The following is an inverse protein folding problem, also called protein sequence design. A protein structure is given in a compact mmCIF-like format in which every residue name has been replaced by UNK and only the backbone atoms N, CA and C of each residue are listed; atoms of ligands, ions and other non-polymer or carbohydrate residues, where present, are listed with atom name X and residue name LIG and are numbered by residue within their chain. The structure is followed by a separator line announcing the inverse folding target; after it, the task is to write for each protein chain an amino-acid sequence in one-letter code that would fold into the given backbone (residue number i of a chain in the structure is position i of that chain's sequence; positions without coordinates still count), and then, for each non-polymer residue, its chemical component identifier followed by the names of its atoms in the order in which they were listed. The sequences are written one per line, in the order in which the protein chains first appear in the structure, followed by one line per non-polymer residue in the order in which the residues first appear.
data_IF_147927211211
#
_entry.id   IF_147927211211
#
_cell.length_a   1.000
_cell.length_b   1.000
_cell.length_c   1.000
_cell.angle_alpha   90.00
_cell.angle_beta   90.00
_cell.angle_gamma   90.00
#
_symmetry.space_group_name_H-M   'P 1'
#
loop_
_entity.id
_entity.type
_entity.pdbx_description
1 polymer ?
#
# COMPACT_ATOMS: atom_id res chain seq x y z
N UNK A 1 18.58 4.68 -19.75
CA UNK A 1 18.19 3.27 -19.79
C UNK A 1 18.78 3.03 -18.18
N UNK A 2 18.15 1.86 -18.07
CA UNK A 2 17.95 1.76 -16.33
C UNK A 2 18.65 -0.07 -16.39
N UNK A 3 19.59 -0.81 -15.15
CA UNK A 3 19.97 -1.44 -15.19
C UNK A 3 19.32 -2.37 -14.18
N UNK A 4 18.79 -3.42 -13.68
CA UNK A 4 17.95 -4.19 -13.04
C UNK A 4 19.65 -4.70 -12.15
N UNK A 5 19.74 -4.00 -10.77
CA UNK A 5 20.69 -4.65 -9.86
C UNK A 5 20.95 -6.25 -9.66
N UNK A 6 19.28 -6.62 -9.89
CA UNK A 6 19.17 -8.22 -9.11
C UNK A 6 19.59 -9.62 -10.41
N UNK A 7 19.15 -8.44 -11.88
CA UNK A 7 19.35 -9.73 -12.91
C UNK A 7 20.06 -9.06 -14.13
N UNK A 8 20.52 -7.83 -13.38
CA UNK A 8 21.51 -7.09 -14.74
C UNK A 8 21.08 -6.89 -16.06
N UNK A 9 19.64 -7.23 -16.29
CA UNK A 9 18.92 -6.85 -17.54
C UNK A 9 18.50 -5.05 -17.81
N UNK A 10 19.48 -4.84 -18.92
CA UNK A 10 18.95 -3.53 -19.36
C UNK A 10 17.09 -3.44 -19.29
N UNK A 11 16.56 -2.49 -18.90
CA UNK A 11 15.34 -1.85 -19.01
C UNK A 11 15.02 -0.18 -19.66
N UNK A 12 14.05 -0.05 -20.58
CA UNK A 12 13.68 1.75 -21.06
C UNK A 12 12.97 2.13 -20.08
N UNK A 13 11.79 2.16 -19.45
CA UNK A 13 11.54 2.56 -17.92
C UNK A 13 10.85 1.54 -16.95
N UNK A 14 11.46 2.15 -15.48
CA UNK A 14 10.95 1.37 -13.83
C UNK A 14 9.89 1.03 -13.99
N UNK A 15 9.53 -0.44 -13.56
CA UNK A 15 8.17 -0.53 -13.47
C UNK A 15 7.57 0.40 -12.08
N UNK A 16 6.72 1.20 -11.76
CA UNK A 16 6.76 2.06 -10.38
C UNK A 16 5.30 0.65 -10.06
N UNK A 17 5.95 0.59 -8.62
CA UNK A 17 5.04 -0.61 -7.86
C UNK A 17 4.96 0.18 -6.26
N UNK A 18 3.52 0.10 -5.84
CA UNK A 18 3.49 0.60 -4.78
C UNK A 18 4.18 -0.25 -3.57
N UNK A 19 4.45 0.87 -2.16
CA UNK A 19 5.25 -0.13 -0.75
C UNK A 19 4.32 0.97 0.10
N UNK A 20 3.48 0.84 0.14
CA UNK A 20 2.33 1.82 1.28
C UNK A 20 2.71 1.05 3.03
N UNK A 21 3.01 2.07 3.51
CA UNK A 21 2.83 2.24 4.84
C UNK A 21 2.21 2.93 5.30
N UNK A 22 0.51 2.22 6.18
CA UNK A 22 -0.78 2.43 6.84
C UNK A 22 -0.15 2.79 8.22
N UNK A 23 -0.96 3.33 8.73
CA UNK A 23 -1.15 3.30 10.28
C UNK A 23 -2.69 2.90 10.16
N UNK A 24 -3.08 1.84 11.18
CA UNK A 24 -4.10 0.89 11.59
C UNK A 24 -4.28 1.13 12.97
N UNK A 25 -5.38 1.24 13.33
CA UNK A 25 -5.95 1.25 14.65
C UNK A 25 -7.21 0.82 15.06
N UNK A 26 -7.10 -0.37 16.11
CA UNK A 26 -7.84 -1.58 16.77
C UNK A 26 -8.29 -0.96 17.96
N UNK A 27 -9.18 -1.83 19.00
CA UNK A 27 -9.53 -1.73 20.58
C UNK A 27 -7.99 -1.69 21.57
N UNK A 28 -6.90 -1.83 20.73
CA UNK A 28 -5.42 -2.28 21.43
C UNK A 28 -4.35 -1.17 21.28
N UNK A 29 -4.98 -0.50 20.11
CA UNK A 29 -4.01 1.12 19.67
C UNK A 29 -3.56 1.21 18.42
N UNK A 30 -2.76 1.36 17.92
CA UNK A 30 -2.03 1.86 16.61
C UNK A 30 -0.92 1.03 16.18
N UNK A 31 -0.88 0.80 14.98
CA UNK A 31 -0.20 -0.56 14.46
C UNK A 31 0.06 0.00 13.04
N UNK A 32 1.65 -0.07 12.72
CA UNK A 32 2.19 0.35 11.41
C UNK A 32 1.77 -1.07 10.43
N UNK A 33 1.33 -0.57 9.24
CA UNK A 33 1.24 -2.20 8.57
C UNK A 33 1.77 -2.08 6.96
N UNK A 34 2.68 -2.68 6.52
CA UNK A 34 3.27 -2.58 5.45
C UNK A 34 2.45 -2.89 4.35
N UNK A 35 1.82 -2.39 3.08
CA UNK A 35 0.94 -3.45 2.06
C UNK A 35 2.24 -2.66 0.59
N UNK A 36 2.08 -4.40 0.22
CA UNK A 36 3.05 -4.10 -1.00
C UNK A 36 1.82 -4.20 -2.25
N UNK A 37 2.22 -3.79 -3.64
CA UNK A 37 1.85 -3.71 -5.14
C UNK A 37 0.29 -4.48 -5.26
N UNK A 38 0.29 -6.05 -5.06
CA UNK A 38 -0.84 -6.09 -5.28
C UNK A 38 -1.68 -6.00 -4.22
N UNK A 39 -1.47 -6.48 -2.70
CA UNK A 39 -2.49 -5.26 -1.82
C UNK A 39 -2.89 -4.11 -2.27
N UNK A 40 -1.87 -3.04 -2.20
CA UNK A 40 -2.01 -2.01 -2.33
C UNK A 40 -2.90 -1.41 -3.51
N UNK A 41 -2.84 -1.98 -4.44
CA UNK A 41 -3.96 -2.30 -5.80
C UNK A 41 -5.30 -2.67 -5.74
N UNK A 42 -5.43 -3.47 -4.75
CA UNK A 42 -6.66 -3.99 -4.39
C UNK A 42 -7.06 -3.16 -3.49
N UNK A 43 -6.94 -1.90 -2.69
CA UNK A 43 -7.26 -1.34 -1.89
C UNK A 43 -7.71 -0.22 -2.60
N UNK A 44 -6.62 0.62 -3.41
CA UNK A 44 -7.01 1.90 -4.51
C UNK A 44 -7.74 1.11 -5.31
N UNK A 45 -7.88 0.09 -5.47
CA UNK A 45 -8.42 -0.25 -7.23
C UNK A 45 -7.69 0.21 -8.56
N UNK A 46 -6.78 0.46 -8.38
CA UNK A 46 -5.55 1.54 -9.21
C UNK A 46 -4.23 0.88 -9.42
N UNK A 47 -3.73 0.73 -10.44
CA UNK A 47 -2.23 0.48 -10.51
C UNK A 47 -1.26 1.31 -9.91
N UNK A 48 -0.34 1.03 -9.19
CA UNK A 48 0.88 2.03 -9.17
C UNK A 48 1.05 3.18 -9.94
N UNK A 49 1.24 2.66 -11.43
CA UNK A 49 1.54 3.39 -12.15
C UNK A 49 0.62 4.59 -12.74
N UNK A 50 -0.68 3.82 -12.32
CA UNK A 50 -1.90 5.24 -12.64
C UNK A 50 -1.70 6.49 -11.52
N UNK A 51 -1.50 5.67 -10.54
CA UNK A 51 -1.80 6.79 -9.14
C UNK A 51 -0.59 7.86 -9.41
N UNK A 52 0.54 7.00 -9.45
CA UNK A 52 1.72 7.91 -10.25
C UNK A 52 1.49 8.98 -10.96
N UNK A 53 0.97 8.54 -12.27
CA UNK A 53 0.74 9.54 -13.69
C UNK A 53 -0.28 10.83 -12.92
N UNK A 54 -1.57 10.23 -12.52
CA UNK A 54 -2.20 10.82 -11.85
C UNK A 54 -1.59 12.45 -10.53
N UNK A 55 -0.48 11.63 -9.84
CA UNK A 55 -0.32 12.90 -9.00
C UNK A 55 0.90 13.59 -9.88
N UNK A 56 1.64 13.05 -10.78
CA UNK A 56 2.39 14.42 -11.63
C UNK A 56 1.76 15.22 -12.22
N UNK A 57 0.38 14.89 -13.07
CA UNK A 57 -0.51 15.41 -13.82
C UNK A 57 -1.56 16.82 -12.83
N UNK A 58 -1.05 18.43 -13.20
CA UNK A 58 -1.55 19.39 -12.65
C UNK A 58 -3.41 19.20 -12.78
N UNK A 59 -3.79 18.32 -13.98
CA UNK A 59 -5.23 18.54 -14.13
C UNK A 59 -5.64 17.25 -13.97
N UNK A 60 -4.94 15.90 -13.73
CA UNK A 60 -5.53 14.83 -12.94
C UNK A 60 -5.22 14.58 -11.40
N UNK A 61 -4.24 15.44 -10.97
CA UNK A 61 -4.47 15.01 -9.48
C UNK A 61 -5.26 14.86 -8.58
N UNK A 62 -6.50 16.01 -8.76
CA UNK A 62 -8.36 15.21 -8.87
C UNK A 62 -8.34 13.73 -7.63
N UNK A 63 -7.95 13.28 -8.91
CA UNK A 63 -8.56 11.98 -9.29
C UNK A 63 -7.65 10.87 -7.96
N UNK A 64 -6.05 11.28 -8.24
CA UNK A 64 -5.17 10.24 -6.98
C UNK A 64 -5.93 10.82 -5.49
N UNK A 65 -6.09 12.21 -5.52
CA UNK A 65 -6.80 12.35 -4.00
C UNK A 65 -8.03 12.06 -3.58
N UNK A 66 -9.17 12.33 -4.56
CA UNK A 66 -10.52 10.98 -4.77
C UNK A 66 -10.10 9.60 -4.21
N UNK A 67 -8.81 9.23 -4.78
CA UNK A 67 -8.55 7.14 -4.57
C UNK A 67 -7.92 7.73 -3.14
N UNK A 68 -7.21 8.49 -2.36
CA UNK A 68 -6.63 8.77 -1.13
C UNK A 68 -7.56 8.83 -0.25
N UNK A 69 -8.66 9.81 -0.67
CA UNK A 69 -9.24 10.23 0.39
C UNK A 69 -11.00 9.13 0.93
N UNK A 70 -10.92 7.99 -0.23
CA UNK A 70 -11.62 7.09 0.31
C UNK A 70 -11.10 6.17 1.26
N UNK A 71 -9.80 5.95 1.47
CA UNK A 71 -9.47 4.67 2.31
C UNK A 71 -9.82 5.47 3.90
N UNK A 72 -9.10 6.09 4.56
CA UNK A 72 -9.03 6.48 5.84
C UNK A 72 -10.61 6.41 6.52
N UNK A 73 -10.60 6.24 7.55
CA UNK A 73 -11.96 6.15 8.51
C UNK A 73 -12.56 5.15 8.17
N UNK A 74 -12.11 4.18 7.04
CA UNK A 74 -12.90 2.92 7.32
C UNK A 74 -12.76 2.15 7.83
N UNK A 75 -13.63 0.80 7.95
CA UNK A 75 -13.35 -0.22 9.05
C UNK A 75 -13.02 -1.40 7.91
N UNK A 76 -11.65 -2.38 7.95
CA UNK A 76 -11.36 -3.20 7.38
C UNK A 76 -11.28 -4.51 8.04
N UNK A 77 -11.72 -5.98 7.55
CA UNK A 77 -10.52 -6.88 8.25
C UNK A 77 -9.49 -7.14 7.21
N UNK A 78 -8.45 -7.21 7.87
CA UNK A 78 -7.13 -6.83 7.28
C UNK A 78 -6.40 -8.74 7.83
N UNK A 79 -5.63 -9.29 6.31
CA UNK A 79 -4.81 -10.36 6.77
C UNK A 79 -3.62 -9.99 6.78
N UNK A 80 -2.93 -10.20 7.98
CA UNK A 80 -1.53 -9.59 8.66
C UNK A 80 -0.84 -11.16 8.45
N UNK A 81 0.50 -10.66 8.00
CA UNK A 81 1.60 -11.75 7.84
C UNK A 81 2.93 -11.38 8.90
N UNK A 82 3.07 -11.57 10.28
CA UNK A 82 4.27 -10.91 10.54
C UNK A 82 5.42 -11.89 10.63
N UNK A 83 6.86 -11.14 10.09
CA UNK A 83 7.88 -11.35 10.14
C UNK A 83 8.77 -10.31 11.09
N UNK A 84 9.86 -11.19 10.50
CA UNK A 84 11.08 -10.30 11.54
C UNK A 84 11.64 -9.20 10.43
N UNK A 85 12.23 -7.84 10.59
CA UNK A 85 12.92 -7.18 9.32
C UNK A 85 14.39 -8.24 9.61
N UNK A 86 15.04 -8.37 8.44
CA UNK A 86 16.22 -9.48 8.23
C UNK A 86 17.48 -8.55 7.73
N UNK A 87 17.48 -7.01 7.52
CA UNK A 87 18.23 -6.38 7.05
C UNK A 87 18.24 -5.05 7.92
N UNK A 88 19.22 -4.19 7.94
CA UNK A 88 19.29 -2.75 7.96
C UNK A 88 19.65 -2.47 9.53
N UNK A 89 19.49 -1.22 10.10
CA UNK A 89 18.81 -0.72 11.24
C UNK A 89 17.89 -1.66 12.14
N UNK A 90 16.73 -1.94 11.61
CA UNK A 90 15.85 -2.50 12.29
C UNK A 90 15.74 -4.12 12.32
N UNK A 91 16.80 -4.54 12.06
CA UNK A 91 17.08 -5.78 12.12
C UNK A 91 16.51 -6.26 13.61
N UNK A 92 15.70 -7.61 13.06
CA UNK A 92 14.76 -8.34 14.33
C UNK A 92 13.81 -7.50 15.04
N UNK A 93 13.07 -6.63 14.39
CA UNK A 93 11.99 -5.75 14.79
C UNK A 93 11.00 -6.37 14.05
N UNK A 94 10.46 -6.57 14.89
CA UNK A 94 8.62 -6.84 14.33
C UNK A 94 8.39 -6.37 12.84
N UNK A 95 7.74 -6.51 11.86
CA UNK A 95 7.05 -6.21 10.69
C UNK A 95 5.63 -6.70 10.22
N UNK A 96 4.72 -6.15 10.68
CA UNK A 96 3.58 -6.40 10.31
C UNK A 96 3.35 -6.14 8.42
N UNK A 97 2.99 -6.95 7.71
CA UNK A 97 2.57 -7.25 6.16
C UNK A 97 0.97 -7.43 5.81
N UNK A 98 0.23 -6.56 5.44
CA UNK A 98 -1.01 -6.87 5.16
C UNK A 98 -0.99 -7.43 3.59
N UNK A 99 -1.88 -8.62 4.11
CA UNK A 99 -1.75 -9.83 2.37
C UNK A 99 -2.74 -9.11 1.91
N UNK A 100 -3.94 -8.81 2.47
CA UNK A 100 -5.93 -7.88 2.28
C UNK A 100 -5.78 -7.19 2.91
N UNK A 101 -7.04 -6.48 2.70
CA UNK A 101 -7.81 -5.17 2.69
C UNK A 101 -9.29 -6.20 2.32
N UNK A 102 -10.50 -6.02 3.28
CA UNK A 102 -11.68 -6.60 3.42
C UNK A 102 -12.45 -5.09 3.66
N UNK A 103 -12.89 -4.32 3.41
CA UNK A 103 -13.78 -3.57 3.98
C UNK A 103 -14.66 -4.02 4.19
N UNK A 104 -15.47 -3.92 5.42
CA UNK A 104 -16.24 -3.95 6.09
C UNK A 104 -17.64 -3.10 5.99
N UNK A 105 -18.55 -3.49 4.93
CA UNK A 105 -19.38 -3.05 5.02
C UNK A 105 -20.23 -2.70 6.24
N UNK A 106 -20.46 -1.36 6.79
CA UNK A 106 -21.74 -1.37 7.92
C UNK A 106 -23.02 -2.10 7.54
N UNK A 107 -23.53 -2.96 7.99
CA UNK A 107 -24.81 -3.07 8.19
C UNK A 107 -25.64 -1.98 9.04
N UNK A 108 -25.93 -1.05 8.90
CA UNK A 108 -26.99 -0.11 9.36
C UNK A 108 -27.93 -1.12 9.42
N UNK A 109 -27.81 -1.80 11.05
CA UNK A 109 -29.12 -2.18 12.04
C UNK A 109 -30.21 -0.98 11.69
N UNK A 110 -31.14 -1.32 11.13
CA UNK A 110 -32.05 -0.15 11.27
C UNK A 110 -33.67 -1.02 11.93
#
# INVERSE_FOLDING_TARGET
MFICPSCDLPYIAPGIKYRLNVEIEDETGKHWVNAFNDTSTGLFQQSALQMHSWQDSKEENQFYWQKILLIPYKKYAIVIHAESDKVGKQKGRPMWIALKFIEMSTVAVV
#
